data_IF_838724910923
#
_entry.id   IF_838724910923
#
_cell.length_a   1.000
_cell.length_b   1.000
_cell.length_c   1.000
_cell.angle_alpha   90.00
_cell.angle_beta   90.00
_cell.angle_gamma   90.00
#
_symmetry.space_group_name_H-M   'P 1'
#
loop_
_entity.id
_entity.type
_entity.pdbx_description
1 polymer ?
#
# COMPACT_ATOMS: atom_id res chain seq x y z
N UNK A 1 -7.64 30.21 -6.67
CA UNK A 1 -7.06 28.82 -7.86
C UNK A 1 -7.00 27.65 -6.95
N UNK A 2 -8.03 26.82 -7.25
CA UNK A 2 -7.85 25.83 -6.73
C UNK A 2 -6.44 25.15 -7.38
N UNK A 3 -5.82 23.86 -6.70
CA UNK A 3 -4.80 23.16 -7.05
C UNK A 3 -4.59 22.87 -8.31
N UNK A 4 -5.77 21.80 -8.47
CA UNK A 4 -5.84 21.40 -10.10
C UNK A 4 -5.56 22.35 -10.90
N UNK A 5 -6.01 23.54 -11.23
CA UNK A 5 -5.92 24.61 -11.57
C UNK A 5 -4.70 25.21 -12.30
N UNK A 6 -4.11 25.26 -10.66
CA UNK A 6 -2.32 26.00 -10.64
C UNK A 6 -1.72 24.83 -11.14
N UNK A 7 -1.81 23.56 -10.83
CA UNK A 7 -1.13 22.54 -11.88
C UNK A 7 -1.30 22.61 -13.40
N UNK A 8 -2.93 22.99 -13.97
CA UNK A 8 -2.86 22.34 -15.61
C UNK A 8 -2.06 23.95 -15.99
N UNK A 9 -1.86 25.07 -15.06
CA UNK A 9 -1.69 25.98 -15.79
C UNK A 9 -0.20 26.45 -15.34
N UNK A 10 0.47 25.57 -15.06
CA UNK A 10 2.15 25.33 -14.61
C UNK A 10 2.83 26.31 -13.83
N UNK A 11 1.72 26.74 -12.83
CA UNK A 11 2.50 26.99 -11.42
C UNK A 11 3.05 26.43 -10.61
N UNK A 12 3.02 25.22 -10.61
CA UNK A 12 3.51 24.31 -9.57
C UNK A 12 4.85 23.69 -9.50
N UNK A 13 5.39 24.35 -10.34
CA UNK A 13 6.86 23.50 -10.78
C UNK A 13 8.09 23.78 -9.91
N UNK A 14 8.41 22.91 -9.52
CA UNK A 14 9.54 23.16 -8.11
C UNK A 14 8.86 22.19 -6.66
N UNK A 15 7.59 22.19 -6.72
CA UNK A 15 7.01 21.59 -5.96
C UNK A 15 7.39 19.99 -5.25
N UNK A 16 7.62 19.44 -3.83
CA UNK A 16 8.18 18.54 -3.88
C UNK A 16 7.03 17.61 -3.28
N UNK A 17 6.01 18.22 -2.69
CA UNK A 17 4.52 17.05 -2.45
C UNK A 17 3.24 18.18 -3.07
N UNK A 18 2.57 16.98 -4.17
CA UNK A 18 1.26 17.49 -4.28
C UNK A 18 0.28 16.99 -4.18
N UNK A 19 -0.69 17.44 -3.14
CA UNK A 19 -2.46 17.09 -2.78
C UNK A 19 -3.17 17.24 -3.58
N UNK A 20 -3.99 16.55 -4.13
CA UNK A 20 -5.51 16.41 -4.52
C UNK A 20 -6.62 15.94 -4.38
N UNK A 21 -7.53 16.26 -4.28
CA UNK A 21 -8.55 15.81 -3.85
C UNK A 21 -10.12 16.40 -4.30
N UNK A 22 -10.20 16.18 -5.37
CA UNK A 22 -11.19 17.26 -6.18
C UNK A 22 -11.88 16.25 -7.03
N UNK A 23 -12.49 15.20 -6.79
CA UNK A 23 -13.41 14.15 -7.86
C UNK A 23 -12.74 13.82 -8.97
N UNK A 24 -11.75 13.27 -8.77
CA UNK A 24 -10.23 12.61 -10.04
C UNK A 24 -10.95 11.58 -10.43
N UNK A 25 -11.50 11.01 -11.63
CA UNK A 25 -11.76 10.05 -12.79
C UNK A 25 -10.45 9.30 -12.92
N UNK A 26 -9.62 10.20 -13.58
CA UNK A 26 -8.41 10.20 -14.37
C UNK A 26 -7.17 10.77 -13.87
N UNK A 27 -5.65 9.90 -13.69
CA UNK A 27 -4.84 10.69 -13.28
C UNK A 27 -4.47 12.32 -14.25
N UNK A 28 -4.31 12.85 -13.97
CA UNK A 28 -3.88 14.52 -14.50
C UNK A 28 -2.34 13.98 -14.78
N UNK A 29 -2.19 13.91 -16.52
CA UNK A 29 -0.99 14.20 -16.81
C UNK A 29 -0.09 15.30 -16.78
N UNK A 30 -0.35 16.19 -16.15
CA UNK A 30 0.21 17.74 -15.55
C UNK A 30 1.23 17.05 -14.98
N UNK A 31 0.95 16.38 -14.21
CA UNK A 31 1.91 15.89 -12.75
C UNK A 31 2.96 15.22 -13.13
N UNK A 32 3.15 15.14 -14.72
CA UNK A 32 4.45 14.65 -14.71
C UNK A 32 5.72 15.44 -15.55
N UNK A 33 5.22 16.92 -15.60
CA UNK A 33 6.24 18.57 -15.67
C UNK A 33 6.31 18.59 -14.26
N UNK A 34 6.35 17.46 -13.06
CA UNK A 34 6.77 18.14 -11.84
C UNK A 34 8.02 16.85 -11.48
N UNK A 35 8.16 16.35 -12.52
CA UNK A 35 9.16 15.70 -12.51
C UNK A 35 10.74 15.45 -12.15
N UNK A 36 11.12 16.44 -11.98
CA UNK A 36 12.32 16.82 -11.55
C UNK A 36 12.37 16.86 -10.17
N UNK A 37 11.27 17.82 -9.18
CA UNK A 37 10.62 17.88 -7.89
C UNK A 37 9.86 16.59 -7.02
N UNK A 38 9.45 16.27 -7.91
CA UNK A 38 8.23 15.96 -6.68
C UNK A 38 8.33 14.60 -6.11
N UNK A 39 8.54 14.15 -4.63
CA UNK A 39 8.89 13.15 -4.12
C UNK A 39 7.33 12.44 -3.62
N UNK A 40 6.27 13.42 -3.16
CA UNK A 40 5.30 12.80 -2.41
C UNK A 40 3.96 13.40 -3.12
N UNK A 41 3.42 11.94 -3.36
CA UNK A 41 1.95 12.57 -4.27
C UNK A 41 0.80 12.10 -3.45
N UNK A 42 -0.38 12.14 -3.00
CA UNK A 42 -1.28 12.47 -2.27
C UNK A 42 -2.16 12.66 -3.50
N UNK A 43 -3.63 11.60 -3.98
CA UNK A 43 -4.41 11.33 -4.57
C UNK A 43 -5.53 10.41 -4.25
N UNK A 44 -5.46 10.84 -2.56
CA UNK A 44 -6.58 10.33 -2.08
C UNK A 44 -7.94 10.90 -2.03
N UNK A 45 -9.08 10.57 -1.58
CA UNK A 45 -10.14 11.23 -2.06
C UNK A 45 -10.89 11.15 -3.49
N UNK A 46 -10.37 10.60 -4.32
CA UNK A 46 -10.86 10.53 -5.30
C UNK A 46 -11.91 9.66 -6.21
N UNK A 47 -12.14 9.24 -7.53
CA UNK A 47 -12.70 8.25 -7.96
C UNK A 47 -12.02 7.39 -8.93
N UNK A 48 -10.28 7.13 -8.48
CA UNK A 48 -9.57 6.86 -9.67
C UNK A 48 -9.50 5.52 -9.50
N UNK A 49 -9.61 4.57 -10.79
CA UNK A 49 -9.52 2.69 -11.17
C UNK A 49 -8.27 3.31 -11.38
N UNK A 50 -7.33 3.42 -12.18
CA UNK A 50 -6.08 3.28 -12.67
C UNK A 50 -5.24 4.36 -12.62
N UNK A 51 -3.93 3.79 -12.57
CA UNK A 51 -2.79 5.15 -12.71
C UNK A 51 -2.17 4.73 -13.94
N UNK A 52 -1.20 5.81 -14.70
CA UNK A 52 -0.71 5.69 -15.74
C UNK A 52 0.59 4.51 -15.96
N UNK A 53 0.55 3.66 -16.74
CA UNK A 53 1.73 2.90 -17.01
C UNK A 53 3.44 3.39 -17.02
N UNK A 54 3.36 4.71 -17.22
CA UNK A 54 4.70 5.43 -17.21
C UNK A 54 4.72 6.00 -15.90
N UNK A 55 4.74 6.05 -14.72
CA UNK A 55 4.76 6.45 -13.73
C UNK A 55 5.73 7.00 -13.21
N UNK A 56 6.75 5.78 -13.69
CA UNK A 56 8.28 5.67 -13.82
C UNK A 56 8.95 7.03 -13.40
N UNK A 57 8.19 7.91 -14.99
CA UNK A 57 8.61 8.98 -15.16
C UNK A 57 8.68 10.15 -13.84
N UNK A 58 8.12 9.67 -13.20
CA UNK A 58 8.87 10.90 -11.47
C UNK A 58 9.62 10.12 -10.99
N UNK A 59 11.13 9.89 -10.96
CA UNK A 59 11.97 9.60 -11.17
C UNK A 59 12.51 9.71 -9.14
N UNK A 60 12.00 11.02 -9.05
CA UNK A 60 12.07 11.27 -7.05
C UNK A 60 10.83 10.73 -6.39
N UNK A 61 9.91 9.96 -6.92
CA UNK A 61 8.74 9.74 -6.45
C UNK A 61 8.77 8.76 -5.22
N UNK A 62 8.90 9.23 -4.23
CA UNK A 62 8.80 7.60 -3.05
C UNK A 62 7.86 7.77 -1.77
N UNK A 63 6.53 8.72 -1.98
CA UNK A 63 5.59 8.39 -1.36
C UNK A 63 4.58 8.58 -1.82
N UNK A 64 3.25 7.81 -2.23
CA UNK A 64 2.38 7.70 -2.83
C UNK A 64 0.96 7.27 -1.89
N UNK A 65 0.42 7.92 -1.91
CA UNK A 65 -0.98 7.93 -1.31
C UNK A 65 -2.59 8.29 -2.46
N UNK A 66 -3.01 6.69 -2.17
CA UNK A 66 -4.59 7.11 -3.43
C UNK A 66 -5.58 6.63 -2.18
N UNK A 67 -5.45 6.60 -1.09
CA UNK A 67 -6.38 6.16 -0.09
C UNK A 67 -8.11 6.60 -0.67
N UNK A 68 -9.30 6.01 -0.47
CA UNK A 68 -10.35 6.34 -0.43
C UNK A 68 -10.62 6.62 -2.59
N UNK A 69 -10.27 5.58 -3.24
CA UNK A 69 -10.70 5.38 -4.45
C UNK A 69 -10.94 4.23 -5.03
N UNK A 70 -10.95 4.09 -6.59
CA UNK A 70 -11.85 2.59 -6.45
C UNK A 70 -11.44 1.98 -7.27
N UNK A 71 -9.87 1.96 -6.94
CA UNK A 71 -9.20 0.30 -7.59
C UNK A 71 -9.33 -0.65 -6.80
N UNK A 72 -9.23 -1.70 -8.14
CA UNK A 72 -9.52 -3.37 -7.57
C UNK A 72 -8.30 -4.05 -7.29
N UNK A 73 -7.42 -3.45 -8.00
CA UNK A 73 -5.85 -4.00 -8.04
C UNK A 73 -5.19 -2.92 -7.56
N UNK A 74 -4.20 -3.86 -7.30
CA UNK A 74 -2.78 -2.43 -6.80
C UNK A 74 -2.01 -2.51 -7.99
N UNK A 75 -1.49 -1.33 -8.52
CA UNK A 75 -1.16 -0.83 -9.90
C UNK A 75 0.28 -1.57 -10.49
N UNK A 76 0.26 -2.27 -11.49
CA UNK A 76 1.21 -2.86 -11.99
C UNK A 76 2.74 -1.95 -12.27
N UNK A 77 2.35 -0.97 -12.39
CA UNK A 77 3.42 0.24 -12.53
C UNK A 77 3.83 0.76 -11.39
N UNK A 78 3.56 0.67 -10.39
CA UNK A 78 4.27 0.65 -9.06
C UNK A 78 5.52 0.22 -8.58
N UNK A 79 5.70 -1.06 -9.36
CA UNK A 79 6.85 -1.78 -9.14
C UNK A 79 7.88 -1.54 -10.09
N UNK A 80 7.81 -0.54 -10.97
CA UNK A 80 9.02 0.27 -11.79
C UNK A 80 9.51 1.24 -11.34
N UNK A 81 8.71 1.71 -9.92
CA UNK A 81 9.24 3.34 -9.47
C UNK A 81 10.20 2.63 -8.38
N UNK A 82 11.67 3.30 -9.28
CA UNK A 82 13.01 2.67 -7.74
C UNK A 82 12.56 3.40 -6.77
N UNK A 83 12.45 4.33 -6.54
CA UNK A 83 12.42 5.12 -5.12
C UNK A 83 11.48 5.01 -4.15
N UNK A 84 10.59 4.78 -4.61
CA UNK A 84 9.25 4.45 -4.39
C UNK A 84 9.02 3.66 -3.14
N UNK A 85 8.75 4.22 -1.94
CA UNK A 85 9.08 3.10 -0.54
C UNK A 85 7.68 3.62 0.47
N UNK A 86 7.07 4.12 0.20
CA UNK A 86 5.53 4.16 0.69
C UNK A 86 4.45 4.40 0.05
N UNK A 87 3.47 3.42 0.04
CA UNK A 87 2.85 2.87 -0.63
C UNK A 87 1.18 2.76 -0.12
N UNK A 88 0.28 3.84 0.13
CA UNK A 88 -0.61 3.62 0.28
C UNK A 88 -2.53 3.71 -0.28
N UNK A 89 -2.82 2.44 -0.06
CA UNK A 89 -4.11 2.69 -1.17
C UNK A 89 -5.15 2.18 -0.12
N UNK A 90 -5.62 2.49 1.36
CA UNK A 90 -6.59 1.94 2.30
C UNK A 90 -7.48 2.62 1.53
N UNK A 91 -8.96 1.55 2.23
CA UNK A 91 -10.45 2.11 1.69
C UNK A 91 -10.51 1.80 0.12
N UNK A 92 -10.09 1.17 -0.53
CA UNK A 92 -10.12 1.08 -2.29
C UNK A 92 -11.33 -0.72 -1.95
N UNK A 93 -11.37 -1.13 -3.26
CA UNK A 93 -11.63 -2.49 -3.53
C UNK A 93 -11.00 -3.01 -3.87
N UNK A 94 -9.77 -2.99 -3.65
CA UNK A 94 -8.56 -3.79 -3.93
C UNK A 94 -8.61 -5.62 -3.47
N UNK A 95 -8.83 -6.54 -4.68
CA UNK A 95 -8.98 -7.63 -4.56
C UNK A 95 -7.49 -8.71 -5.07
N UNK A 96 -6.38 -7.88 -5.60
CA UNK A 96 -5.51 -8.70 -6.29
C UNK A 96 -3.97 -7.56 -6.00
N UNK A 97 -3.09 -8.29 -5.71
CA UNK A 97 -1.86 -7.55 -5.58
C UNK A 97 -0.81 -8.52 -6.32
N UNK A 98 -0.58 -8.10 -7.27
CA UNK A 98 0.70 -8.94 -8.49
C UNK A 98 2.11 -8.49 -7.80
N UNK A 99 2.62 -9.40 -8.39
CA UNK A 99 4.36 -9.31 -8.03
C UNK A 99 4.98 -7.92 -8.70
N UNK A 100 4.48 -7.70 -9.98
CA UNK A 100 4.72 -6.56 -10.71
C UNK A 100 4.24 -5.21 -9.77
N UNK A 101 3.45 -5.22 -9.22
CA UNK A 101 3.33 -4.01 -8.59
C UNK A 101 4.47 -3.61 -7.18
N UNK A 102 5.02 -4.46 -6.84
CA UNK A 102 5.82 -4.07 -5.51
C UNK A 102 7.38 -3.63 -5.83
N UNK A 103 6.93 -2.28 -5.31
CA UNK A 103 8.62 -1.80 -5.41
C UNK A 103 9.64 -2.28 -4.66
N UNK A 104 10.96 -2.29 -5.54
CA UNK A 104 12.21 -2.80 -4.83
C UNK A 104 12.62 -2.10 -3.34
N UNK A 105 12.28 -1.19 -3.23
CA UNK A 105 12.54 -0.44 -1.81
C UNK A 105 11.53 -0.14 -1.37
N UNK A 106 10.02 -0.95 -1.07
CA UNK A 106 8.63 -0.82 -0.75
C UNK A 106 9.14 -0.99 1.27
N UNK A 107 8.99 0.04 1.78
CA UNK A 107 9.07 -0.24 3.04
C UNK A 107 7.58 0.08 4.05
N UNK A 108 6.78 0.84 3.44
CA UNK A 108 5.75 0.91 4.12
C UNK A 108 4.76 0.65 3.02
N UNK A 109 3.78 -0.55 3.28
CA UNK A 109 2.56 -1.00 2.32
C UNK A 109 1.31 -1.10 3.48
N UNK A 110 0.24 -0.07 3.01
CA UNK A 110 -0.81 0.14 3.65
C UNK A 110 -2.09 -0.18 2.60
N UNK A 111 -2.56 -1.26 3.05
CA UNK A 111 -3.41 -1.78 2.04
C UNK A 111 -4.94 -1.97 2.91
N UNK A 112 -5.29 -1.33 4.09
CA UNK A 112 -6.13 -1.43 5.13
C UNK A 112 -7.75 -1.21 4.57
N UNK A 113 -8.55 -2.24 4.62
CA UNK A 113 -10.21 -2.02 4.17
C UNK A 113 -9.85 -2.03 2.78
N UNK A 114 -9.77 -3.13 2.41
CA UNK A 114 -9.84 -3.44 0.88
C UNK A 114 -10.52 -4.98 1.09
N UNK A 115 -10.24 -5.72 0.08
CA UNK A 115 -10.88 -6.92 -0.42
C UNK A 115 -9.91 -8.34 -0.56
N UNK A 116 -8.76 -8.20 0.15
CA UNK A 116 -7.56 -9.09 -0.58
C UNK A 116 -7.81 -10.85 -0.16
N UNK A 117 -7.49 -11.81 -0.32
CA UNK A 117 -8.09 -13.37 -0.23
C UNK A 117 -6.61 -13.75 0.29
N UNK A 118 -5.42 -12.90 -0.77
CA UNK A 118 -3.96 -13.54 -0.28
C UNK A 118 -3.18 -12.49 -0.69
N UNK A 119 -2.13 -13.14 -0.39
CA UNK A 119 -0.67 -11.95 -1.04
C UNK A 119 0.05 -12.72 -1.96
N UNK A 120 1.38 -11.97 -2.78
CA UNK A 120 1.92 -12.83 -4.08
C UNK A 120 3.33 -12.96 -2.53
N UNK A 121 3.55 -14.17 -2.99
CA UNK A 121 5.12 -14.43 -2.56
C UNK A 121 6.00 -13.68 -2.16
N UNK A 122 6.16 -12.85 -3.35
CA UNK A 122 7.49 -12.03 -3.54
C UNK A 122 7.44 -10.78 -2.82
N UNK A 123 6.20 -10.55 -2.11
CA UNK A 123 6.38 -9.47 -0.98
C UNK A 123 7.37 -9.98 -0.03
N UNK A 124 7.31 -11.46 0.23
CA UNK A 124 9.01 -11.58 1.31
C UNK A 124 10.12 -10.89 0.54
N UNK A 125 10.28 -11.06 -0.35
CA UNK A 125 11.56 -10.59 -1.12
C UNK A 125 11.96 -8.97 -1.02
N UNK A 126 11.45 -8.29 -0.41
CA UNK A 126 11.39 -6.88 -0.30
C UNK A 126 12.01 -6.58 1.21
N UNK A 127 13.46 -6.50 1.00
CA UNK A 127 14.22 -6.40 1.74
C UNK A 127 13.99 -5.25 2.78
N UNK A 128 13.59 -4.16 2.60
CA UNK A 128 13.33 -3.08 3.22
C UNK A 128 12.03 -2.83 3.78
N UNK A 129 10.96 -3.82 3.60
CA UNK A 129 10.07 -3.78 4.21
C UNK A 129 9.86 -3.96 5.90
N UNK A 130 9.33 -2.84 5.87
CA UNK A 130 9.15 -1.94 7.57
C UNK A 130 8.00 -2.33 8.64
N UNK A 131 6.51 -1.77 7.55
CA UNK A 131 5.44 -1.64 7.77
C UNK A 131 4.49 -2.19 7.10
N UNK A 132 3.52 -3.18 7.47
CA UNK A 132 2.53 -4.00 6.39
C UNK A 132 0.87 -3.96 7.54
N UNK A 133 0.41 -3.08 6.48
CA UNK A 133 -0.81 -3.15 6.89
C UNK A 133 -1.80 -3.34 6.38
N UNK A 134 -2.75 -4.49 6.75
CA UNK A 134 -3.45 -5.25 6.39
C UNK A 134 -4.96 -5.64 6.96
N UNK A 135 -5.08 -4.75 7.88
CA UNK A 135 -6.64 -4.60 8.75
C UNK A 135 -7.85 -4.84 7.81
N UNK A 136 -8.96 -5.60 7.73
CA UNK A 136 -10.16 -5.57 7.09
C UNK A 136 -10.08 -5.84 5.81
N UNK A 137 -9.14 -6.74 5.56
CA UNK A 137 -9.35 -7.88 4.37
C UNK A 137 -9.94 -9.60 4.58
N UNK A 138 -9.69 -10.05 3.51
CA UNK A 138 -10.40 -11.30 3.45
C UNK A 138 -9.21 -12.44 3.58
N UNK A 139 -7.96 -11.86 4.16
CA UNK A 139 -6.85 -12.87 4.25
C UNK A 139 -7.15 -14.44 4.68
N UNK A 140 -7.07 -15.11 4.22
CA UNK A 140 -7.03 -16.35 4.94
C UNK A 140 -5.94 -17.18 5.69
N UNK A 141 -4.44 -16.79 4.97
CA UNK A 141 -2.86 -17.14 5.32
C UNK A 141 -2.40 -16.30 4.77
N UNK A 142 -0.92 -16.09 5.67
CA UNK A 142 -0.40 -15.00 5.05
C UNK A 142 0.96 -15.52 3.91
N UNK A 143 1.83 -15.35 3.41
CA UNK A 143 2.89 -15.85 2.36
C UNK A 143 3.90 -15.70 3.76
N UNK A 144 4.00 -17.41 3.30
CA UNK A 144 5.40 -17.80 4.56
C UNK A 144 6.44 -17.07 4.15
N UNK A 145 6.82 -16.16 2.68
CA UNK A 145 8.30 -16.04 2.53
C UNK A 145 8.26 -14.70 3.59
N UNK A 146 7.13 -13.87 4.29
CA UNK A 146 7.32 -12.88 4.84
C UNK A 146 8.36 -13.62 6.10
N UNK A 147 8.60 -14.24 6.53
CA UNK A 147 9.20 -14.63 7.84
C UNK A 147 10.80 -13.83 6.97
N UNK A 148 10.93 -13.83 6.12
CA UNK A 148 12.46 -13.20 5.54
C UNK A 148 12.51 -11.73 5.49
N UNK A 149 11.55 -10.67 6.15
CA UNK A 149 11.51 -9.50 6.08
C UNK A 149 12.02 -9.30 7.56
N UNK A 150 13.20 -9.27 7.64
CA UNK A 150 13.72 -9.27 8.58
C UNK A 150 13.73 -8.12 9.40
N UNK A 151 13.51 -6.97 8.42
CA UNK A 151 12.89 -5.32 9.11
C UNK A 151 11.44 -4.83 9.21
N UNK A 152 10.82 -5.89 8.86
CA UNK A 152 9.65 -5.76 9.54
C UNK A 152 9.20 -5.79 10.81
N UNK A 153 8.45 -4.44 11.26
CA UNK A 153 8.41 -4.11 12.62
C UNK A 153 6.67 -4.07 13.21
N UNK A 154 6.08 -3.82 12.07
CA UNK A 154 4.77 -3.14 12.32
C UNK A 154 3.67 -4.23 11.23
N UNK A 155 3.23 -4.68 11.86
CA UNK A 155 2.59 -6.02 11.27
C UNK A 155 0.71 -5.69 11.73
N UNK A 156 0.02 -5.29 11.09
CA UNK A 156 -1.62 -5.29 11.01
C UNK A 156 -2.25 -6.35 10.03
N UNK A 157 -3.01 -7.47 11.10
CA UNK A 157 -3.57 -8.56 10.35
C UNK A 157 -5.48 -8.40 11.21
N UNK A 158 -5.41 -7.82 11.68
CA UNK A 158 -6.58 -7.45 12.60
C UNK A 158 -7.88 -7.62 11.21
N UNK A 159 -9.46 -7.83 11.67
CA UNK A 159 -10.58 -7.95 10.78
C UNK A 159 -10.07 -8.79 9.53
N UNK A 160 -9.19 -10.07 9.47
CA UNK A 160 -9.09 -10.75 8.41
C UNK A 160 -9.98 -12.65 8.37
N UNK A 161 -9.38 -13.50 7.58
CA UNK A 161 -9.75 -14.64 7.87
C UNK A 161 -9.14 -15.86 8.19
N UNK A 162 -7.89 -15.50 8.50
CA UNK A 162 -6.88 -15.98 9.31
C UNK A 162 -7.31 -17.16 10.63
N UNK A 163 -7.13 -18.18 9.99
CA UNK A 163 -7.26 -19.59 11.12
C UNK A 163 -6.41 -19.97 11.74
N UNK A 164 -5.19 -19.68 11.96
CA UNK A 164 -4.17 -19.73 13.01
C UNK A 164 -2.70 -18.72 12.90
N UNK A 165 -2.50 -18.26 13.71
CA UNK A 165 -1.17 -16.93 13.91
C UNK A 165 -0.29 -17.71 13.53
N UNK A 166 0.91 -18.24 12.30
CA UNK A 166 1.85 -18.40 12.02
C UNK A 166 2.96 -18.60 12.91
N UNK A 167 3.42 -19.70 13.49
CA UNK A 167 4.58 -19.50 14.33
C UNK A 167 5.71 -18.78 14.03
N UNK A 168 6.16 -18.72 12.94
CA UNK A 168 7.46 -17.67 12.17
C UNK A 168 7.37 -16.56 12.80
N UNK A 169 6.15 -15.79 13.10
CA UNK A 169 6.06 -14.12 13.64
C UNK A 169 6.30 -13.63 14.79
N UNK A 170 6.92 -15.41 15.64
CA UNK A 170 7.08 -14.82 16.51
C UNK A 170 8.58 -14.97 17.24
N UNK A 171 9.15 -15.50 15.81
CA UNK A 171 10.66 -15.54 15.72
C UNK A 171 11.69 -14.04 14.78
N UNK A 172 9.94 -13.75 14.44
CA UNK A 172 10.78 -12.34 13.59
C UNK A 172 11.87 -11.42 14.78
N UNK A 173 12.66 -10.88 13.77
CA UNK A 173 13.84 -10.27 15.08
C UNK A 173 13.45 -8.41 15.22
N UNK A 174 12.77 -7.80 14.42
CA UNK A 174 12.31 -7.03 15.08
C UNK A 174 10.80 -6.74 14.72
N UNK A 175 9.94 -7.46 14.99
CA UNK A 175 8.30 -7.62 14.95
C UNK A 175 7.74 -6.92 16.51
N UNK A 176 8.01 -5.49 16.98
CA UNK A 176 7.58 -5.23 17.69
C UNK A 176 5.86 -4.80 17.91
N UNK A 177 5.05 -4.79 16.50
CA UNK A 177 3.87 -4.26 17.18
C UNK A 177 3.21 -5.58 15.87
N UNK A 178 2.36 -6.25 16.32
CA UNK A 178 1.23 -6.95 15.79
C UNK A 178 0.26 -7.31 16.60
N UNK A 179 -1.03 -6.89 15.62
CA UNK A 179 -2.79 -6.35 15.49
C UNK A 179 -3.05 -7.83 14.47
N UNK A 180 -3.70 -8.67 15.62
CA UNK A 180 -4.33 -9.95 15.17
C UNK A 180 -5.91 -9.67 15.53
N UNK A 181 -6.42 -9.04 15.84
CA UNK A 181 -7.77 -8.88 16.71
C UNK A 181 -9.17 -9.37 15.54
N UNK A 182 -9.96 -10.41 15.87
CA UNK A 182 -11.22 -10.29 14.48
C UNK A 182 -10.72 -10.98 13.52
N UNK A 183 -9.69 -12.36 13.92
CA UNK A 183 -9.92 -13.58 13.51
C UNK A 183 -10.21 -14.51 13.57
N UNK A 184 -10.97 -15.60 12.65
CA UNK A 184 -11.39 -17.10 13.60
C UNK A 184 -10.61 -17.57 14.49
N UNK A 185 -9.11 -17.41 14.50
CA UNK A 185 -7.85 -17.63 15.92
C UNK A 185 -8.23 -16.92 16.16
N UNK A 186 -8.63 -16.06 16.63
CA UNK A 186 -8.27 -15.12 17.62
C UNK A 186 -9.55 -14.93 18.91
N UNK A 187 -11.07 -15.83 17.92
CA UNK A 187 -11.72 -15.82 18.60
C UNK A 187 -12.62 -17.12 19.21
N UNK A 188 -11.81 -18.90 18.75
CA UNK A 188 -11.75 -19.33 18.96
C UNK A 188 -11.30 -19.62 20.70
N UNK A 189 -9.73 -19.01 21.13
CA UNK A 189 -9.87 -19.23 22.57
C UNK A 189 -10.44 -18.69 23.59
N UNK A 190 -11.55 -17.80 23.17
CA UNK A 190 -12.35 -17.39 24.46
C UNK A 190 -13.36 -18.21 24.74
N UNK A 191 -14.01 -19.35 23.77
CA UNK A 191 -14.49 -20.30 24.09
C UNK A 191 -13.65 -21.68 24.40
N UNK A 192 -12.60 -21.80 25.13
CA UNK A 192 -11.70 -23.15 25.44
C UNK A 192 -11.56 -22.70 27.18
N UNK A 193 -12.01 -21.14 27.98
CA UNK A 193 -11.44 -21.15 28.84
C UNK A 193 -12.54 -20.83 29.93
N UNK A 194 -13.44 -21.91 29.27
CA UNK A 194 -15.13 -22.53 30.18
C UNK A 194 -14.81 -23.79 30.91
#
# INVERSE_FOLDING_TARGET
>A
MDTLAQLKAGQLAGIKRLDLSCGLTQFPREIFELADSLEILNLSGNALRSLPDDLHRLPHLRVLFCSDNAFTELPACLGQCQQLSMVGFKANQIEQVSAAALPPQLRWLILTDNRLSHLPDELGERPLLQKLMLAGNRLEQLPASLAQCHNLELLRIAANRLTQLPAWLLSMPRLAWLAFAGNPFSTADAHTAL
#
